data_IF_452017992056
#
_entry.id   IF_452017992056
#
_cell.length_a   1.000
_cell.length_b   1.000
_cell.length_c   1.000
_cell.angle_alpha   90.00
_cell.angle_beta   90.00
_cell.angle_gamma   90.00
#
_symmetry.space_group_name_H-M   'P 1'
#
loop_
_entity.id
_entity.type
_entity.pdbx_description
1 polymer ?
#
# COMPACT_ATOMS: atom_id res chain seq x y z
N UNK A 1 39.78 3.99 -82.48
CA UNK A 1 40.57 4.87 -82.63
C UNK A 1 40.15 5.70 -81.04
N UNK A 2 41.30 5.46 -80.77
CA UNK A 2 42.18 6.99 -80.27
C UNK A 2 41.66 7.39 -78.70
N UNK A 3 42.27 8.08 -77.96
CA UNK A 3 43.25 8.51 -77.55
C UNK A 3 43.34 8.53 -75.84
N UNK A 4 44.29 8.48 -75.18
CA UNK A 4 44.58 8.66 -73.95
C UNK A 4 44.49 9.99 -73.64
N UNK A 5 44.33 10.47 -72.41
CA UNK A 5 44.96 11.19 -71.34
C UNK A 5 45.22 11.00 -70.13
N UNK A 6 46.84 10.67 -69.33
CA UNK A 6 47.17 10.92 -68.32
C UNK A 6 47.32 12.44 -68.08
N UNK A 7 46.40 12.57 -66.70
CA UNK A 7 46.75 14.03 -65.54
C UNK A 7 47.24 13.62 -64.27
N UNK A 8 48.71 13.72 -64.24
CA UNK A 8 49.03 12.86 -62.59
C UNK A 8 49.09 14.49 -62.30
N UNK A 9 48.37 15.38 -60.96
CA UNK A 9 48.67 15.81 -59.75
C UNK A 9 48.70 15.74 -58.69
N UNK A 10 49.97 15.87 -58.14
CA UNK A 10 50.32 15.58 -56.69
C UNK A 10 49.92 17.11 -56.26
N UNK A 11 49.66 17.23 -54.71
CA UNK A 11 49.47 18.35 -54.05
C UNK A 11 48.21 17.66 -52.64
N UNK A 12 49.53 17.97 -51.43
CA UNK A 12 49.44 18.34 -50.49
C UNK A 12 48.24 17.60 -49.28
N UNK A 13 49.21 16.93 -48.21
CA UNK A 13 48.83 16.81 -46.68
C UNK A 13 48.20 17.72 -46.03
N UNK A 14 46.68 17.57 -46.23
CA UNK A 14 46.58 18.47 -45.04
C UNK A 14 45.49 17.31 -43.85
N UNK A 15 46.22 16.81 -43.07
CA UNK A 15 45.91 17.07 -41.30
C UNK A 15 44.70 17.09 -41.00
N UNK A 16 43.35 16.65 -41.34
CA UNK A 16 42.31 16.76 -40.92
C UNK A 16 42.31 16.36 -39.42
N UNK A 17 42.08 17.05 -38.31
CA UNK A 17 41.52 16.65 -37.15
C UNK A 17 40.38 15.53 -37.11
N UNK A 18 40.60 14.67 -36.37
CA UNK A 18 39.69 13.63 -35.78
C UNK A 18 38.63 14.27 -35.01
N UNK A 19 37.64 14.21 -35.60
CA UNK A 19 36.10 14.24 -34.81
C UNK A 19 36.50 13.56 -32.87
N UNK A 20 36.71 14.63 -32.63
CA UNK A 20 36.80 13.90 -30.75
C UNK A 20 35.02 13.76 -30.28
N UNK A 21 35.27 12.31 -30.60
CA UNK A 21 33.59 11.61 -30.37
C UNK A 21 33.97 11.46 -28.61
N UNK A 22 33.63 12.80 -28.24
CA UNK A 22 32.68 12.89 -26.70
C UNK A 22 32.35 11.66 -26.11
N UNK A 23 31.96 11.45 -24.70
CA UNK A 23 31.93 9.93 -24.19
C UNK A 23 30.65 10.76 -24.20
N UNK A 24 29.29 9.71 -24.80
CA UNK A 24 28.14 9.87 -24.14
C UNK A 24 28.26 9.44 -23.02
N UNK A 25 28.10 9.60 -21.60
CA UNK A 25 27.98 9.91 -20.39
C UNK A 25 25.97 8.74 -20.67
N UNK A 26 25.93 7.93 -21.04
CA UNK A 26 24.64 6.89 -20.89
C UNK A 26 24.65 6.66 -19.37
N UNK A 27 24.55 7.81 -18.68
CA UNK A 27 23.71 7.52 -17.16
C UNK A 27 22.49 6.20 -17.21
N UNK A 28 23.08 5.00 -17.60
CA UNK A 28 21.80 3.93 -17.68
C UNK A 28 21.34 4.39 -16.03
N UNK A 29 20.26 5.19 -15.65
CA UNK A 29 19.98 5.05 -14.30
C UNK A 29 19.55 3.44 -13.94
N UNK A 30 20.43 2.86 -13.29
CA UNK A 30 19.84 1.55 -12.61
C UNK A 30 18.10 1.91 -11.98
N UNK A 31 17.34 1.28 -12.29
CA UNK A 31 16.21 1.15 -11.16
C UNK A 31 16.47 1.06 -9.93
N UNK A 32 16.21 1.79 -9.08
CA UNK A 32 16.09 1.85 -7.63
C UNK A 32 15.24 0.44 -7.35
N UNK A 33 15.87 -0.63 -6.69
CA UNK A 33 15.51 -1.66 -5.94
C UNK A 33 14.48 -1.33 -5.51
N UNK A 34 12.94 -1.73 -6.07
CA UNK A 34 11.86 -1.68 -5.27
C UNK A 34 12.06 -1.77 -4.00
N UNK A 35 11.47 -0.99 -2.98
CA UNK A 35 11.94 -1.14 -1.35
C UNK A 35 11.30 -2.98 -1.19
N UNK A 36 12.51 -3.32 -0.92
CA UNK A 36 12.27 -4.97 -0.61
C UNK A 36 11.98 -5.41 0.96
N UNK A 37 10.82 -6.07 1.50
CA UNK A 37 11.21 -6.69 2.86
C UNK A 37 12.22 -7.24 3.31
N UNK A 38 13.38 -6.70 4.17
CA UNK A 38 14.28 -7.70 4.64
C UNK A 38 13.87 -8.63 5.55
N UNK A 39 12.98 -8.94 5.82
CA UNK A 39 12.06 -10.51 6.65
C UNK A 39 11.15 -10.61 6.50
N UNK A 40 10.51 -11.21 6.90
CA UNK A 40 9.01 -12.07 6.95
C UNK A 40 8.42 -11.10 8.25
N UNK A 41 9.21 -11.16 9.47
CA UNK A 41 8.65 -10.30 10.37
C UNK A 41 8.62 -8.55 10.04
N UNK A 42 9.42 -8.25 8.75
CA UNK A 42 9.03 -6.38 8.76
C UNK A 42 7.84 -6.98 7.97
N UNK A 43 7.65 -7.74 7.02
CA UNK A 43 6.67 -7.93 6.35
C UNK A 43 4.88 -7.53 7.07
N UNK A 44 5.08 -8.88 7.97
CA UNK A 44 4.07 -8.92 8.72
C UNK A 44 3.46 -7.55 9.52
N UNK A 45 4.70 -6.95 10.35
CA UNK A 45 5.10 -5.81 10.92
C UNK A 45 4.23 -4.60 10.04
N UNK A 46 4.41 -4.40 8.68
CA UNK A 46 3.69 -3.67 7.75
C UNK A 46 2.42 -3.78 7.26
N UNK A 47 2.01 -5.11 7.41
CA UNK A 47 0.73 -5.41 7.18
C UNK A 47 -0.16 -5.30 8.29
N UNK A 48 0.29 -5.48 9.32
CA UNK A 48 -0.38 -4.79 10.77
C UNK A 48 -0.19 -3.44 10.75
N UNK A 49 0.53 -2.60 10.76
CA UNK A 49 0.81 -1.18 10.30
C UNK A 49 -0.21 -0.51 9.63
N UNK A 50 -0.48 -1.48 8.31
CA UNK A 50 -1.58 -0.65 7.23
C UNK A 50 -3.12 -1.37 8.26
N UNK A 51 -3.50 -1.99 8.51
CA UNK A 51 -4.83 -2.21 9.34
C UNK A 51 -5.11 -1.48 10.24
N UNK A 52 -3.76 -1.01 11.60
CA UNK A 52 -3.76 0.02 12.30
C UNK A 52 -4.52 1.22 11.70
N UNK A 53 -3.34 1.61 10.79
CA UNK A 53 -3.49 3.15 10.41
C UNK A 53 -5.32 3.12 9.45
N UNK A 54 -5.22 2.18 8.66
CA UNK A 54 -7.11 2.29 8.12
C UNK A 54 -8.17 2.23 9.67
N UNK A 55 -7.96 1.69 10.54
CA UNK A 55 -8.70 2.10 11.70
C UNK A 55 -8.55 3.11 12.44
N UNK A 56 -7.17 3.63 12.62
CA UNK A 56 -7.50 4.84 13.62
C UNK A 56 -7.70 6.14 12.48
N UNK A 57 -7.23 5.88 10.78
CA UNK A 57 -8.52 6.66 9.54
C UNK A 57 -10.05 6.60 9.72
N UNK A 58 -10.11 5.50 9.86
CA UNK A 58 -12.06 5.55 9.95
C UNK A 58 -12.76 6.08 11.53
N UNK A 59 -11.89 6.13 12.31
CA UNK A 59 -12.08 6.50 13.59
C UNK A 59 -12.25 7.94 13.62
N UNK A 60 -11.33 8.51 12.62
CA UNK A 60 -11.26 10.12 12.67
C UNK A 60 -11.90 10.60 12.03
N UNK A 61 -12.33 9.89 10.54
CA UNK A 61 -13.60 10.40 9.79
C UNK A 61 -14.77 10.10 10.26
N UNK A 62 -15.36 9.32 11.12
CA UNK A 62 -16.44 8.84 11.77
C UNK A 62 -16.51 10.16 12.80
N UNK A 63 -15.38 10.64 13.52
CA UNK A 63 -15.84 11.42 14.52
C UNK A 63 -15.34 12.71 14.43
N UNK A 64 -14.80 13.22 13.69
CA UNK A 64 -15.02 14.77 12.86
C UNK A 64 -15.85 14.74 11.63
N UNK A 65 -16.41 15.34 11.21
CA UNK A 65 -17.06 15.76 9.80
C UNK A 65 -16.76 16.46 8.88
N UNK A 66 -15.79 17.23 9.72
CA UNK A 66 -14.60 18.10 8.56
C UNK A 66 -13.74 17.33 7.69
N UNK A 67 -13.32 16.35 8.07
CA UNK A 67 -12.78 15.09 7.13
C UNK A 67 -13.33 14.65 5.96
N UNK A 68 -12.76 14.59 4.83
CA UNK A 68 -13.96 13.78 4.05
C UNK A 68 -13.61 12.39 4.06
N UNK A 69 -14.69 11.47 3.34
CA UNK A 69 -14.53 10.00 3.71
C UNK A 69 -13.91 9.52 2.48
N UNK A 70 -13.46 10.50 1.18
CA UNK A 70 -12.61 10.16 0.24
C UNK A 70 -11.04 9.71 1.03
N UNK A 71 -11.02 10.34 1.89
CA UNK A 71 -9.33 9.70 2.51
C UNK A 71 -8.99 8.83 3.03
N UNK A 72 -10.16 7.92 2.98
CA UNK A 72 -9.82 6.44 3.18
C UNK A 72 -9.02 5.72 2.03
N UNK A 73 -9.06 6.20 0.50
CA UNK A 73 -8.21 6.11 -0.61
C UNK A 73 -6.83 5.98 0.01
N UNK A 74 -6.10 6.33 0.83
CA UNK A 74 -5.01 6.82 1.83
C UNK A 74 -4.56 5.52 1.99
N UNK A 75 -5.45 4.68 3.02
CA UNK A 75 -5.41 3.59 3.84
C UNK A 75 -6.01 2.43 2.73
N UNK A 76 -6.99 2.47 2.08
CA UNK A 76 -8.03 1.20 1.43
C UNK A 76 -7.43 1.32 0.19
N UNK A 77 -7.97 -0.02 -0.03
CA UNK A 77 -8.07 0.35 -1.78
C UNK A 77 -8.95 -1.16 -2.23
N UNK A 78 -9.40 -0.92 -3.62
CA UNK A 78 -10.00 -2.34 -4.03
C UNK A 78 -11.62 -1.86 -3.88
N UNK A 79 -12.07 -3.06 -3.44
CA UNK A 79 -13.67 -3.41 -2.92
C UNK A 79 -13.73 -2.75 -1.43
N UNK A 80 -12.16 -3.44 -0.93
CA UNK A 80 -12.43 -3.16 1.00
C UNK A 80 -12.46 -1.06 0.93
N UNK A 81 -12.50 -0.79 0.16
CA UNK A 81 -12.37 0.74 0.09
C UNK A 81 -13.55 1.54 -0.45
N UNK A 82 -14.55 0.37 -0.98
CA UNK A 82 -16.06 0.43 -1.32
C UNK A 82 -16.69 0.00 0.11
N UNK A 83 -16.25 -1.25 0.52
CA UNK A 83 -17.65 -1.28 1.89
C UNK A 83 -16.40 -0.82 2.87
N UNK A 84 -15.60 -0.20 3.35
CA UNK A 84 -15.54 1.23 4.12
C UNK A 84 -15.96 2.40 3.84
N UNK A 85 -15.99 3.11 2.91
CA UNK A 85 -16.87 3.95 2.73
C UNK A 85 -18.29 4.22 2.61
N UNK A 86 -19.08 3.25 2.61
CA UNK A 86 -19.81 2.43 2.88
C UNK A 86 -20.62 2.50 4.63
N UNK A 87 -19.73 1.99 4.92
CA UNK A 87 -19.56 1.28 6.21
C UNK A 87 -19.41 2.67 7.25
N UNK A 88 -18.73 3.82 7.00
CA UNK A 88 -18.37 4.93 7.76
C UNK A 88 -19.33 5.71 7.40
N UNK A 89 -19.45 6.34 6.01
CA UNK A 89 -20.92 6.74 5.82
C UNK A 89 -22.30 6.50 6.70
N UNK A 90 -22.66 5.72 6.93
CA UNK A 90 -23.57 4.90 7.38
C UNK A 90 -23.55 5.41 9.03
N UNK A 91 -22.09 4.91 9.75
CA UNK A 91 -21.87 5.35 10.63
C UNK A 91 -22.10 7.12 11.03
N UNK A 92 -21.92 7.96 10.25
CA UNK A 92 -22.20 9.34 10.22
C UNK A 92 -23.75 9.07 10.08
N UNK A 93 -24.37 8.75 9.31
CA UNK A 93 -26.00 9.23 9.18
C UNK A 93 -26.54 9.10 10.32
N UNK A 94 -26.38 7.84 10.66
CA UNK A 94 -26.72 7.06 12.03
C UNK A 94 -26.02 8.17 13.28
N UNK A 95 -25.08 8.82 13.46
CA UNK A 95 -24.58 10.01 14.36
C UNK A 95 -23.87 8.82 15.41
N UNK A 96 -23.40 8.03 14.99
CA UNK A 96 -22.46 6.63 15.68
C UNK A 96 -21.42 7.45 16.19
N UNK A 97 -21.21 7.61 17.58
CA UNK A 97 -19.85 7.60 18.05
C UNK A 97 -18.70 6.70 18.36
N UNK A 98 -17.50 6.43 17.97
CA UNK A 98 -16.59 5.49 18.26
C UNK A 98 -16.03 5.80 19.47
N UNK A 99 -16.00 5.64 20.98
CA UNK A 99 -15.23 5.21 21.90
C UNK A 99 -14.22 4.16 21.84
N UNK A 100 -13.33 4.35 22.17
CA UNK A 100 -11.82 3.75 22.48
C UNK A 100 -11.26 3.28 21.03
N UNK A 101 -10.36 1.94 21.31
CA UNK A 101 -9.49 1.63 20.21
C UNK A 101 -9.97 0.05 20.00
N UNK A 102 -9.69 -0.06 18.89
CA UNK A 102 -9.04 -1.61 18.46
C UNK A 102 -8.04 -1.55 18.47
N UNK A 103 -7.42 -3.51 18.44
CA UNK A 103 -6.16 -3.45 18.66
C UNK A 103 -5.71 -4.56 17.76
N UNK A 104 -4.78 -4.76 16.97
CA UNK A 104 -4.58 -5.36 16.05
C UNK A 104 -3.30 -6.34 16.49
N UNK A 105 -3.26 -7.70 16.77
CA UNK A 105 -2.10 -8.41 17.39
C UNK A 105 -2.00 -9.15 16.25
N UNK A 106 -0.63 -9.13 15.43
CA UNK A 106 -0.10 -10.48 14.13
C UNK A 106 0.47 -11.87 15.07
N UNK A 107 -0.11 -12.08 13.92
CA UNK A 107 -0.07 -13.73 14.30
C UNK A 107 0.78 -14.27 13.15
N UNK A 108 0.29 -14.51 12.02
CA UNK A 108 1.20 -15.20 11.02
C UNK A 108 1.05 -14.54 9.87
N UNK A 109 2.45 -14.85 8.77
CA UNK A 109 2.72 -14.12 7.69
C UNK A 109 2.04 -15.26 7.03
N UNK A 110 1.12 -15.18 5.76
CA UNK A 110 0.65 -16.55 5.11
C UNK A 110 1.84 -16.62 3.94
N UNK A 111 1.60 -15.20 3.12
CA UNK A 111 2.77 -15.22 2.09
C UNK A 111 3.05 -13.41 1.81
N UNK A 112 4.04 -13.07 1.66
CA UNK A 112 4.44 -11.74 0.40
C UNK A 112 5.11 -12.03 -0.99
N UNK A 113 4.58 -10.78 -1.82
CA UNK A 113 5.30 -11.15 -3.01
C UNK A 113 5.22 -9.76 -3.06
N UNK A 114 6.84 -9.87 -4.34
CA UNK A 114 7.16 -8.09 -4.34
C UNK A 114 7.79 -8.36 -5.88
N UNK A 115 7.21 -7.11 -6.86
CA UNK A 115 6.95 -8.06 -8.47
C UNK A 115 6.93 -6.59 -9.07
N UNK A 116 7.06 -6.69 -10.76
CA UNK A 116 6.61 -5.32 -11.22
C UNK A 116 5.14 -4.61 -10.98
N UNK A 117 4.35 -5.27 -10.29
CA UNK A 117 3.08 -4.88 -10.12
C UNK A 117 3.11 -4.39 -8.87
N UNK A 118 3.67 -4.51 -7.90
CA UNK A 118 4.17 -4.01 -6.88
C UNK A 118 4.18 -4.53 -5.59
N UNK A 119 4.40 -4.69 -4.07
CA UNK A 119 3.85 -5.31 -3.07
C UNK A 119 2.24 -5.68 -2.27
N UNK A 120 2.73 -7.36 -2.46
CA UNK A 120 1.37 -7.65 -1.85
C UNK A 120 1.36 -8.59 -0.66
N UNK A 121 1.38 -8.52 0.96
CA UNK A 121 1.61 -8.93 1.68
C UNK A 121 -0.16 -9.61 2.27
N UNK A 122 -0.06 -11.31 2.73
CA UNK A 122 -1.12 -11.76 3.38
C UNK A 122 -0.71 -12.12 4.65
N UNK A 123 -1.80 -11.91 5.82
CA UNK A 123 -1.31 -12.70 7.01
C UNK A 123 -2.71 -12.41 8.06
N UNK A 124 -2.37 -13.66 8.84
CA UNK A 124 -3.51 -13.71 10.07
C UNK A 124 -3.22 -12.56 11.12
N UNK A 125 -4.44 -12.09 11.91
CA UNK A 125 -3.99 -11.36 12.83
C UNK A 125 -5.04 -11.58 13.94
N UNK A 126 -5.51 -10.90 15.01
CA UNK A 126 -5.81 -10.68 16.27
C UNK A 126 -6.75 -9.57 16.03
N UNK A 127 -7.79 -9.19 15.91
CA UNK A 127 -8.59 -8.15 16.09
C UNK A 127 -8.93 -7.79 17.43
N UNK A 128 -8.12 -7.01 18.95
CA UNK A 128 -9.28 -6.85 19.83
C UNK A 128 -10.15 -5.97 19.56
N UNK A 129 -11.51 -5.94 20.18
CA UNK A 129 -12.53 -5.31 20.44
C UNK A 129 -13.11 -4.74 21.82
N UNK A 130 -12.51 -5.52 22.30
CA UNK A 130 -13.07 -5.75 23.42
C UNK A 130 -12.61 -3.94 25.03
N UNK A 131 -11.80 -2.79 24.34
CA UNK A 131 -11.98 -1.75 24.58
C UNK A 131 -12.52 -0.56 23.34
N UNK A 132 -13.55 -1.21 22.59
CA UNK A 132 -14.00 -0.24 21.72
C UNK A 132 -15.53 -0.26 22.10
N UNK A 133 -16.23 0.51 21.23
CA UNK A 133 -17.46 0.61 21.33
C UNK A 133 -18.26 1.45 20.65
N UNK A 134 -18.95 1.33 19.97
CA UNK A 134 -20.22 2.31 18.82
C UNK A 134 -21.09 2.75 19.99
N UNK A 135 -21.48 4.26 19.98
CA UNK A 135 -22.13 4.56 21.06
C UNK A 135 -23.16 5.46 20.26
N UNK A 136 -24.74 5.65 20.15
CA UNK A 136 -25.87 6.21 19.47
C UNK A 136 -25.92 7.43 20.18
N UNK A 137 -26.76 8.76 19.32
CA UNK A 137 -26.90 9.84 19.52
C UNK A 137 -27.35 9.99 21.04
N UNK A 138 -27.97 8.87 21.59
CA UNK A 138 -28.27 9.06 23.14
C UNK A 138 -27.44 8.56 24.06
N UNK A 139 -26.06 8.21 23.77
CA UNK A 139 -25.25 7.76 24.54
C UNK A 139 -24.96 6.50 25.09
N UNK A 140 -26.11 5.33 24.66
CA UNK A 140 -25.96 4.22 24.70
C UNK A 140 -25.59 3.21 23.51
N UNK A 141 -24.45 2.05 23.81
CA UNK A 141 -23.75 1.62 23.34
C UNK A 141 -25.13 0.93 22.38
N UNK A 142 -25.10 0.89 21.01
CA UNK A 142 -25.18 0.00 19.83
C UNK A 142 -25.26 -1.39 19.63
N UNK A 143 -23.76 -1.82 19.91
CA UNK A 143 -23.33 -3.16 19.55
C UNK A 143 -23.99 -3.98 21.32
N UNK A 144 -25.02 -4.71 21.70
CA UNK A 144 -25.42 -5.89 22.67
C UNK A 144 -25.00 -6.95 22.78
N UNK A 145 -23.92 -7.13 21.76
CA UNK A 145 -23.32 -8.15 21.40
C UNK A 145 -22.24 -8.36 23.05
N UNK A 146 -23.17 -9.24 23.73
CA UNK A 146 -21.88 -9.88 24.80
C UNK A 146 -21.03 -11.20 24.42
N UNK A 147 -20.68 -11.12 22.88
CA UNK A 147 -20.10 -11.90 22.22
C UNK A 147 -18.44 -11.73 22.43
N UNK A 148 -17.67 -12.59 22.00
CA UNK A 148 -16.29 -12.79 21.71
C UNK A 148 -16.25 -11.42 21.54
N UNK A 149 -15.15 -10.77 22.24
CA UNK A 149 -14.39 -9.53 21.22
C UNK A 149 -13.22 -9.69 20.77
N UNK A 150 -12.82 -11.06 20.68
CA UNK A 150 -11.66 -10.99 19.85
C UNK A 150 -11.52 -11.98 18.32
N UNK A 151 -11.64 -11.53 17.18
CA UNK A 151 -11.58 -12.06 16.45
C UNK A 151 -10.53 -12.73 15.59
N UNK A 152 -10.29 -13.55 14.91
CA UNK A 152 -9.08 -14.13 13.81
C UNK A 152 -9.28 -13.75 12.73
N UNK A 153 -8.54 -12.83 12.25
CA UNK A 153 -8.78 -12.27 10.75
C UNK A 153 -7.31 -12.82 9.62
N UNK A 154 -8.20 -12.40 8.49
CA UNK A 154 -7.02 -12.63 7.48
C UNK A 154 -6.87 -11.16 7.14
N UNK A 155 -5.84 -10.89 6.64
CA UNK A 155 -6.08 -9.47 6.09
C UNK A 155 -4.86 -9.21 4.75
N UNK A 156 -5.36 -8.64 3.66
CA UNK A 156 -4.41 -8.45 2.45
C UNK A 156 -4.22 -7.00 2.61
N UNK A 157 -2.71 -6.54 2.44
CA UNK A 157 -2.42 -5.47 2.20
C UNK A 157 -1.91 -5.56 0.15
N UNK A 158 -2.02 -4.28 0.18
CA UNK A 158 -1.01 -3.76 -1.28
C UNK A 158 -0.32 -2.35 -1.38
N UNK A 159 0.23 -2.40 -2.48
CA UNK A 159 0.84 -1.00 -2.50
C UNK A 159 2.01 -0.76 -3.69
N UNK A 160 2.25 0.16 -3.75
CA UNK A 160 3.27 0.45 -4.78
C UNK A 160 4.86 -0.29 -4.41
N UNK A 161 5.29 0.22 -3.20
CA UNK A 161 6.05 -0.23 -2.11
C UNK A 161 5.80 -0.60 -1.27
N UNK A 162 6.69 -1.41 0.17
CA UNK A 162 6.40 -1.21 1.59
C UNK A 162 6.02 -0.36 2.65
N UNK A 163 6.28 1.48 1.42
CA UNK A 163 5.59 2.11 2.15
C UNK A 163 3.89 2.66 2.53
N UNK A 164 3.79 2.19 1.28
CA UNK A 164 2.67 2.86 0.54
C UNK A 164 1.25 1.86 0.38
N UNK A 165 2.12 0.50 1.58
CA UNK A 165 0.97 -0.37 1.53
C UNK A 165 -1.07 0.42 2.36
N UNK A 166 -1.83 0.06 1.67
CA UNK A 166 -3.26 -0.21 1.70
C UNK A 166 -3.98 -1.01 2.27
N UNK A 167 -5.06 -0.99 2.74
CA UNK A 167 -5.92 -2.60 3.02
C UNK A 167 -6.69 -2.79 1.71
N UNK A 168 -6.64 -4.02 1.05
CA UNK A 168 -7.47 -4.18 0.16
C UNK A 168 -8.50 -5.32 0.73
N UNK A 169 -8.05 -6.07 1.63
CA UNK A 169 -9.05 -7.53 2.18
C UNK A 169 -8.85 -6.99 3.47
N UNK A 170 -10.06 -7.59 4.43
CA UNK A 170 -9.64 -8.06 5.25
C UNK A 170 -11.44 -9.07 6.21
N UNK A 171 -11.07 -10.34 6.57
CA UNK A 171 -12.27 -11.37 6.69
C UNK A 171 -11.59 -11.94 7.90
N UNK A 172 -12.95 -12.31 8.37
CA UNK A 172 -13.09 -13.10 9.47
C UNK A 172 -12.98 -14.44 9.40
N UNK A 173 -11.48 -15.05 9.52
CA UNK A 173 -11.27 -15.90 8.88
C UNK A 173 -11.59 -17.62 9.64
N UNK A 174 -11.42 -17.48 10.73
CA UNK A 174 -12.25 -18.71 11.73
C UNK A 174 -12.71 -18.03 13.35
N UNK A 175 -14.10 -19.04 13.43
CA UNK A 175 -14.56 -18.39 14.87
C UNK A 175 -13.96 -19.28 16.24
N UNK A 176 -13.52 -20.31 15.60
CA UNK A 176 -12.82 -21.68 16.31
C UNK A 176 -11.54 -21.75 16.82
N UNK A 177 -10.88 -20.55 16.11
CA UNK A 177 -9.89 -20.28 16.46
C UNK A 177 -9.60 -19.36 17.75
N UNK A 178 -8.60 -19.25 19.00
CA UNK A 178 -8.89 -18.56 19.90
C UNK A 178 -7.96 -17.37 19.47
N UNK A 179 -7.90 -16.43 19.78
CA UNK A 179 -6.89 -15.64 19.82
C UNK A 179 -6.11 -15.15 21.09
#
# INVERSE_FOLDING_TARGET
>A
MATAAIVTVSGCSGEQPAPTSAPVDTTTSMPTPAATFASDEEALAAGVAAVERLNEKSAEIVQDPSVPVSDLEQVASDVYLQTMTDSVTKLREEKIQLKGSLSVEPEELVYRKVDEAGVEVQFYFCLDSSNFQKIDSQGKPTDASGGDKRDYMIGTVRGEDNESLKVSEVQLWSRDKDC
#
